data_IF_791769456520
#
_entry.id   IF_791769456520
#
_cell.length_a   1.000
_cell.length_b   1.000
_cell.length_c   1.000
_cell.angle_alpha   90.00
_cell.angle_beta   90.00
_cell.angle_gamma   90.00
#
_symmetry.space_group_name_H-M   'P 1'
#
loop_
_entity.id
_entity.type
_entity.pdbx_description
1 polymer ?
#
# COMPACT_ATOMS: atom_id res chain seq x y z
N UNK A 1 7.76 2.23 5.73
CA UNK A 1 8.66 1.49 5.45
C UNK A 1 7.44 0.53 4.53
N UNK A 2 7.40 0.48 3.27
CA UNK A 2 6.68 -0.52 2.57
C UNK A 2 7.89 -1.23 2.21
N UNK A 3 7.97 -2.32 2.61
CA UNK A 3 8.43 -3.45 2.29
C UNK A 3 8.03 -4.09 0.87
N UNK A 4 8.44 -3.49 -0.46
CA UNK A 4 8.86 -4.14 -1.37
C UNK A 4 9.53 -5.52 -1.09
N UNK A 5 8.63 -6.89 -1.00
CA UNK A 5 8.92 -8.09 -0.75
C UNK A 5 9.18 -8.63 -2.17
N UNK A 6 10.41 -8.94 -2.51
CA UNK A 6 10.75 -10.20 -4.55
C UNK A 6 9.71 -11.36 -3.79
N UNK A 7 9.68 -11.99 -2.69
CA UNK A 7 9.43 -13.26 -2.57
C UNK A 7 7.41 -13.22 -2.63
N UNK A 8 6.82 -12.22 -2.19
CA UNK A 8 5.67 -12.12 -1.99
C UNK A 8 4.70 -10.92 -2.66
N UNK A 9 5.20 -10.57 -3.87
CA UNK A 9 4.60 -9.40 -4.82
C UNK A 9 2.78 -8.65 -4.51
N UNK A 10 2.67 -7.43 -3.89
CA UNK A 10 1.39 -7.38 -3.97
C UNK A 10 1.06 -5.95 -4.83
N UNK A 11 -0.47 -5.44 -5.29
CA UNK A 11 -0.41 -4.87 -6.08
C UNK A 11 -1.72 -3.91 -4.95
N UNK A 12 -1.83 -2.89 -5.06
CA UNK A 12 -3.10 -2.22 -4.61
C UNK A 12 -3.98 -2.48 -5.87
N UNK A 13 -5.15 -2.41 -4.80
CA UNK A 13 -6.55 -2.31 -5.18
C UNK A 13 -7.85 -1.12 -5.64
N UNK A 14 -7.99 -1.11 -3.58
CA UNK A 14 -8.70 0.03 -3.56
C UNK A 14 -7.68 1.00 -3.06
N UNK A 15 -8.19 2.44 -3.53
CA UNK A 15 -7.75 3.77 -2.50
C UNK A 15 -9.25 4.30 -1.77
N UNK A 16 -9.17 4.96 -0.85
CA UNK A 16 -10.05 5.16 -0.79
C UNK A 16 -10.03 6.47 0.47
N UNK A 17 -10.65 7.61 -0.03
CA UNK A 17 -10.14 9.10 0.53
C UNK A 17 -11.19 9.01 1.89
N UNK A 18 -10.72 9.41 2.75
CA UNK A 18 -11.28 9.41 4.11
C UNK A 18 -11.26 10.93 4.68
N UNK A 19 -12.50 11.69 5.57
CA UNK A 19 -12.50 12.73 6.31
C UNK A 19 -12.07 14.56 4.88
N UNK A 20 -12.57 14.23 4.29
CA UNK A 20 -12.92 15.51 3.29
C UNK A 20 -11.74 15.72 2.41
N UNK A 21 -10.27 14.64 2.10
CA UNK A 21 -9.57 14.39 1.37
C UNK A 21 -8.04 14.64 2.46
N UNK A 22 -8.26 14.68 4.03
CA UNK A 22 -6.89 14.48 4.57
C UNK A 22 -6.77 13.16 4.68
N UNK A 23 -7.08 12.51 4.54
CA UNK A 23 -6.33 11.32 4.60
C UNK A 23 -7.40 10.05 3.72
N UNK A 24 -6.26 8.96 3.12
CA UNK A 24 -6.72 8.23 1.78
C UNK A 24 -5.75 6.84 2.96
N UNK A 25 -7.07 5.96 2.48
CA UNK A 25 -7.09 4.47 3.04
C UNK A 25 -6.20 3.53 1.43
N UNK A 26 -5.11 2.67 1.99
CA UNK A 26 -4.93 2.08 0.87
C UNK A 26 -5.24 0.26 1.13
N UNK A 27 -5.64 -0.36 -0.21
CA UNK A 27 -5.80 -1.79 0.20
C UNK A 27 -4.86 -2.63 -1.09
N UNK A 28 -4.44 -3.74 -0.61
CA UNK A 28 -3.59 -4.49 -1.66
C UNK A 28 -3.86 -5.95 -1.36
N UNK A 29 -3.77 -6.63 -2.47
CA UNK A 29 -3.43 -8.00 -2.38
C UNK A 29 -2.33 -8.63 -3.17
N UNK A 30 -2.17 -9.54 -2.69
CA UNK A 30 -0.81 -10.54 -3.27
C UNK A 30 -1.19 -10.84 -4.77
N UNK A 31 0.02 -10.64 -6.08
CA UNK A 31 -0.47 -11.15 -7.46
C UNK A 31 -0.89 -12.80 -7.38
N UNK A 32 -0.73 -13.36 -6.28
CA UNK A 32 -0.62 -14.80 -6.42
C UNK A 32 -1.98 -14.83 -5.48
N UNK A 33 -2.22 -13.93 -4.98
CA UNK A 33 -3.48 -14.12 -4.37
C UNK A 33 -4.83 -15.66 -3.97
N UNK A 34 -4.95 -16.30 -3.29
CA UNK A 34 -6.37 -16.87 -3.43
C UNK A 34 -7.55 -16.42 -4.03
N UNK A 35 -8.49 -16.94 -4.97
CA UNK A 35 -9.63 -16.20 -5.28
C UNK A 35 -10.50 -15.32 -3.83
N UNK A 36 -10.62 -16.31 -2.78
CA UNK A 36 -10.96 -16.13 -1.28
C UNK A 36 -10.32 -15.26 -0.78
N UNK A 37 -8.65 -15.35 -0.71
CA UNK A 37 -8.64 -13.68 -0.07
C UNK A 37 -8.84 -12.80 -0.20
N UNK A 38 -9.08 -12.30 1.19
CA UNK A 38 -9.56 -10.90 1.55
C UNK A 38 -8.48 -10.06 1.07
N UNK A 39 -8.99 -8.63 0.64
CA UNK A 39 -7.81 -7.21 0.06
C UNK A 39 -7.80 -6.95 1.70
N UNK A 40 -6.20 -6.42 1.97
CA UNK A 40 -5.86 -5.85 3.03
C UNK A 40 -5.78 -4.74 3.18
N UNK A 41 -6.06 -4.08 4.21
CA UNK A 41 -5.41 -2.99 4.55
C UNK A 41 -3.92 -2.48 5.18
N UNK A 42 -3.09 -1.70 3.96
CA UNK A 42 -1.85 -1.24 4.15
C UNK A 42 -2.07 -0.40 5.46
N UNK A 43 -3.15 0.85 5.56
CA UNK A 43 -3.22 1.65 6.70
C UNK A 43 -3.94 2.71 6.10
N UNK A 44 -3.67 3.81 7.06
CA UNK A 44 -4.12 5.03 6.40
C UNK A 44 -3.01 6.41 6.31
N UNK A 45 -2.90 6.99 5.06
CA UNK A 45 -2.01 7.45 5.14
C UNK A 45 -2.73 9.10 4.55
N UNK A 46 -1.45 10.27 4.47
CA UNK A 46 -1.73 11.23 4.61
C UNK A 46 -1.53 11.40 2.76
N UNK A 47 -2.20 12.40 1.79
CA UNK A 47 -2.19 12.62 0.36
C UNK A 47 -0.69 13.24 0.29
N UNK A 48 -0.57 14.18 1.09
CA UNK A 48 0.56 15.11 1.03
C UNK A 48 1.21 14.75 1.87
N UNK A 49 1.94 13.18 2.01
CA UNK A 49 2.82 12.72 2.87
C UNK A 49 3.78 12.75 1.58
N UNK A 50 5.04 13.27 2.06
CA UNK A 50 5.96 13.04 0.90
C UNK A 50 6.48 11.69 1.40
N UNK A 51 6.94 11.30 0.21
CA UNK A 51 7.47 9.53 0.17
C UNK A 51 8.90 10.20 0.31
N UNK A 52 9.12 9.30 1.54
CA UNK A 52 10.68 9.13 1.77
C UNK A 52 11.18 9.01 0.49
N UNK A 53 12.46 9.00 -0.05
CA UNK A 53 13.06 8.78 -1.21
C UNK A 53 14.10 8.02 -0.52
N UNK A 54 13.98 6.45 -1.10
CA UNK A 54 15.04 5.69 -0.63
C UNK A 54 16.44 5.85 -0.64
N UNK A 55 16.69 5.92 0.32
CA UNK A 55 18.52 6.19 -0.21
C UNK A 55 19.17 5.30 -0.93
N UNK A 56 20.05 5.92 -1.63
CA UNK A 56 20.47 4.37 -2.50
C UNK A 56 21.36 3.43 -1.93
N UNK A 57 20.99 1.85 -1.98
CA UNK A 57 21.46 1.10 -1.38
C UNK A 57 20.73 0.79 0.01
N UNK A 58 19.44 1.11 0.17
CA UNK A 58 18.67 0.33 1.04
C UNK A 58 16.97 -0.41 -0.09
N UNK A 59 16.81 -1.43 -0.77
CA UNK A 59 16.69 -2.27 -1.04
C UNK A 59 16.08 -3.63 -0.33
#
# INVERSE_FOLDING_TARGET
>A
MVMESDDHPAVVVRIVQLYGGHAVRIYARYIWSATTEPDWELGTFRPDSRIPTAKKGQY
#
